data_IF_483744729989
#
_entry.id   IF_483744729989
#
_cell.length_a   1.000
_cell.length_b   1.000
_cell.length_c   1.000
_cell.angle_alpha   90.00
_cell.angle_beta   90.00
_cell.angle_gamma   90.00
#
_symmetry.space_group_name_H-M   'P 1'
#
loop_
_entity.id
_entity.type
_entity.pdbx_description
1 polymer ?
#
# COMPACT_ATOMS: atom_id res chain seq x y z
N UNK A 1 -0.35 27.05 -2.30
CA UNK A 1 -0.22 27.17 -0.33
C UNK A 1 -0.34 26.20 -0.32
N UNK A 2 -2.05 25.08 -0.40
CA UNK A 2 -2.40 23.81 0.16
C UNK A 2 -1.33 22.76 0.05
N UNK A 3 -0.84 22.60 -1.67
CA UNK A 3 0.03 21.30 -1.85
C UNK A 3 1.06 21.49 -0.68
N UNK A 4 1.85 22.36 -0.12
CA UNK A 4 2.99 22.86 0.70
C UNK A 4 2.90 22.67 2.19
N UNK A 5 1.33 22.79 2.79
CA UNK A 5 0.60 22.50 3.76
C UNK A 5 1.05 20.62 3.99
N UNK A 6 0.11 20.04 3.10
CA UNK A 6 0.41 18.69 3.18
C UNK A 6 1.76 17.88 3.23
N UNK A 7 2.74 18.52 2.18
CA UNK A 7 4.22 17.96 2.34
C UNK A 7 4.96 18.54 3.71
N UNK A 8 4.26 19.68 4.34
CA UNK A 8 5.11 20.03 5.99
C UNK A 8 4.27 18.71 6.43
N UNK A 9 3.24 18.18 6.54
CA UNK A 9 2.62 17.49 7.72
C UNK A 9 3.49 16.34 7.31
N UNK A 10 3.39 16.01 6.01
CA UNK A 10 4.06 14.12 5.86
C UNK A 10 5.43 14.53 6.44
N UNK A 11 6.34 15.29 6.12
CA UNK A 11 7.43 15.39 6.58
C UNK A 11 7.57 15.50 8.33
N UNK A 12 6.10 16.23 8.98
CA UNK A 12 6.35 16.34 10.37
C UNK A 12 6.19 14.92 10.94
N UNK A 13 5.31 13.92 10.83
CA UNK A 13 4.78 12.74 10.57
C UNK A 13 6.63 11.74 10.43
N UNK A 14 7.61 12.50 10.29
CA UNK A 14 8.84 11.66 9.46
C UNK A 14 8.77 11.03 8.73
N UNK A 15 7.75 10.74 7.49
CA UNK A 15 7.79 9.92 6.10
C UNK A 15 8.92 11.16 5.20
N UNK A 16 9.89 9.92 4.33
CA UNK A 16 10.37 10.55 3.36
C UNK A 16 9.67 10.97 2.18
N UNK A 17 9.48 12.03 1.78
CA UNK A 17 8.89 12.62 0.90
C UNK A 17 10.25 13.51 -0.35
N UNK A 18 10.35 12.33 -1.27
CA UNK A 18 11.17 13.30 -2.52
C UNK A 18 10.83 13.33 -3.69
N UNK A 19 11.60 14.08 -4.59
CA UNK A 19 10.92 14.12 -5.84
C UNK A 19 11.73 13.45 -6.99
N UNK A 20 10.67 12.86 -7.70
CA UNK A 20 11.76 11.79 -8.49
C UNK A 20 12.56 12.92 -9.58
N UNK A 21 13.64 12.49 -9.32
CA UNK A 21 14.37 13.51 -10.59
C UNK A 21 13.77 15.36 -10.82
N UNK A 22 13.85 15.50 -12.00
CA UNK A 22 13.41 16.32 -12.99
C UNK A 22 11.72 17.04 -12.93
N UNK A 23 11.10 15.55 -12.98
CA UNK A 23 9.40 15.50 -13.31
C UNK A 23 8.51 15.81 -11.98
N UNK A 24 7.33 15.71 -12.36
CA UNK A 24 6.35 16.24 -11.33
C UNK A 24 6.19 15.27 -10.02
N UNK A 25 6.84 14.07 -10.33
CA UNK A 25 6.44 12.72 -9.49
C UNK A 25 6.81 12.71 -8.42
N UNK A 26 6.32 12.51 -6.92
CA UNK A 26 7.13 12.28 -5.95
C UNK A 26 6.97 11.19 -5.45
N UNK A 27 7.74 10.67 -4.20
CA UNK A 27 8.07 9.42 -4.15
C UNK A 27 7.83 9.21 -2.34
N UNK A 28 7.23 8.85 -1.92
CA UNK A 28 6.70 8.72 -0.33
C UNK A 28 7.72 7.36 0.04
N UNK A 29 8.43 7.20 1.23
CA UNK A 29 8.33 6.32 2.24
C UNK A 29 8.34 6.21 3.47
N UNK A 30 7.42 5.16 3.66
CA UNK A 30 6.70 5.19 4.80
C UNK A 30 6.33 3.68 5.49
N UNK A 31 6.21 3.68 6.74
CA UNK A 31 5.89 2.50 7.73
C UNK A 31 4.50 2.33 7.81
N UNK A 32 3.77 1.02 7.62
CA UNK A 32 2.14 1.30 8.24
C UNK A 32 1.33 2.09 8.72
N UNK A 33 2.18 2.46 10.00
CA UNK A 33 1.52 3.66 11.12
C UNK A 33 1.93 4.91 10.55
N UNK A 34 2.79 5.42 9.57
CA UNK A 34 2.85 6.74 9.09
C UNK A 34 2.13 6.91 8.15
N UNK A 35 1.81 5.50 6.85
CA UNK A 35 0.78 5.64 6.25
C UNK A 35 -1.04 6.55 6.79
N UNK A 36 -0.87 5.68 7.81
CA UNK A 36 -2.01 5.25 8.64
C UNK A 36 -2.71 6.82 8.92
N UNK A 37 -1.49 7.44 9.36
CA UNK A 37 -1.45 9.02 10.40
C UNK A 37 -1.73 9.76 9.20
N UNK A 38 -0.65 9.99 8.49
CA UNK A 38 -0.92 10.53 6.86
C UNK A 38 -2.52 10.34 6.44
N UNK A 39 -3.35 9.43 6.36
CA UNK A 39 -4.68 8.84 6.22
C UNK A 39 -5.95 9.95 7.14
N UNK A 40 -5.56 9.92 8.52
CA UNK A 40 -6.05 10.30 9.43
C UNK A 40 -6.12 11.78 9.13
N UNK A 41 -4.66 12.16 9.27
CA UNK A 41 -4.41 13.50 8.75
C UNK A 41 -5.41 14.52 7.65
N UNK A 42 -5.33 13.76 6.61
CA UNK A 42 -6.15 14.32 4.85
C UNK A 42 -7.36 14.26 5.46
N UNK A 43 -7.81 13.09 6.28
CA UNK A 43 -9.17 13.14 6.02
C UNK A 43 -10.16 14.02 7.37
N UNK A 44 -9.26 14.50 8.65
CA UNK A 44 -9.66 15.44 9.16
C UNK A 44 -9.61 16.98 9.15
N UNK A 45 -8.91 16.96 7.94
CA UNK A 45 -8.73 18.37 7.45
C UNK A 45 -9.91 18.55 6.57
N UNK A 46 -10.46 17.52 5.57
CA UNK A 46 -11.89 17.99 4.42
C UNK A 46 -11.33 18.88 3.49
N UNK A 47 -9.84 18.14 3.56
CA UNK A 47 -9.35 19.50 1.74
C UNK A 47 -9.55 18.30 0.78
N UNK A 48 -10.55 18.55 0.06
CA UNK A 48 -10.93 18.27 -1.25
C UNK A 48 -9.68 17.33 -2.54
N UNK A 49 -8.67 18.37 -2.31
CA UNK A 49 -7.69 18.10 -3.42
C UNK A 49 -6.88 17.20 -2.56
N UNK A 50 -6.43 16.85 -1.22
CA UNK A 50 -5.96 15.84 -0.64
C UNK A 50 -6.82 14.36 -1.11
N UNK A 51 -8.49 14.75 -0.76
CA UNK A 51 -8.92 13.12 -0.43
C UNK A 51 -8.54 12.23 -1.44
N UNK A 52 -7.92 12.53 -2.66
CA UNK A 52 -8.21 11.22 -3.70
C UNK A 52 -6.10 10.70 -2.89
N UNK A 53 -5.55 11.38 -2.05
CA UNK A 53 -4.44 10.60 -1.83
C UNK A 53 -4.80 9.77 -0.52
N UNK A 54 -5.56 10.19 0.21
CA UNK A 54 -5.40 9.03 1.26
C UNK A 54 -6.43 7.89 0.93
N UNK A 55 -7.45 8.04 -0.38
CA UNK A 55 -8.25 6.98 -0.87
C UNK A 55 -6.71 6.20 -1.93
N UNK A 56 -6.17 6.51 -2.44
CA UNK A 56 -5.04 6.12 -2.58
C UNK A 56 -3.78 5.39 -1.39
N UNK A 57 -4.07 5.94 -0.55
CA UNK A 57 -2.82 4.93 0.68
C UNK A 57 -3.60 4.28 1.24
N UNK A 58 -5.01 4.40 1.43
CA UNK A 58 -5.90 2.93 1.56
C UNK A 58 -5.76 2.17 1.05
N UNK A 59 -6.10 2.06 -0.60
CA UNK A 59 -5.63 1.31 -1.15
C UNK A 59 -4.55 0.55 -1.28
N UNK A 60 -3.39 1.16 -1.03
CA UNK A 60 -2.00 0.65 -0.53
C UNK A 60 -1.79 -0.39 0.34
N UNK A 61 -2.39 0.20 1.20
CA UNK A 61 -2.20 -0.06 2.92
C UNK A 61 -3.25 -1.73 2.90
N UNK A 62 -4.24 -1.50 2.07
CA UNK A 62 -4.96 -2.98 1.64
C UNK A 62 -4.44 -4.22 1.15
N UNK A 63 -2.49 -4.03 0.83
CA UNK A 63 -1.69 -4.58 -0.21
C UNK A 63 -1.74 -6.40 1.07
N UNK A 64 -2.26 -7.33 0.99
CA UNK A 64 -2.09 -8.41 1.54
C UNK A 64 -0.46 -8.60 1.82
N UNK A 65 0.10 -8.97 3.01
CA UNK A 65 1.31 -9.28 3.22
C UNK A 65 1.25 -10.90 2.88
N UNK A 66 2.93 -11.26 2.51
CA UNK A 66 3.15 -12.71 2.37
C UNK A 66 2.60 -13.54 2.92
N UNK A 67 2.70 -13.62 4.58
CA UNK A 67 2.17 -14.62 5.48
C UNK A 67 0.80 -14.59 5.26
N UNK A 68 -0.13 -13.36 4.92
CA UNK A 68 -1.76 -13.27 4.41
C UNK A 68 -1.79 -13.79 3.50
N UNK A 69 -1.28 -13.82 2.44
CA UNK A 69 -1.45 -14.03 1.49
C UNK A 69 -1.12 -16.07 1.31
N UNK A 70 0.21 -16.51 2.39
CA UNK A 70 0.18 -17.78 2.68
C UNK A 70 -1.24 -18.36 3.30
N UNK A 71 -1.42 -17.97 4.10
CA UNK A 71 -2.46 -18.33 5.28
C UNK A 71 -4.26 -18.35 4.23
N UNK A 72 -3.97 -17.50 3.58
CA UNK A 72 -5.15 -17.31 2.47
C UNK A 72 -5.00 -18.87 1.72
N UNK A 73 -3.67 -18.77 1.37
CA UNK A 73 -3.81 -20.19 -0.09
C UNK A 73 -3.44 -21.23 1.10
N UNK A 74 -3.02 -21.53 2.15
CA UNK A 74 -3.29 -23.07 3.11
C UNK A 74 -5.15 -23.24 3.34
N UNK A 75 -5.72 -22.33 3.37
CA UNK A 75 -7.11 -22.23 3.47
C UNK A 75 -8.12 -22.87 2.53
N UNK A 76 -7.34 -22.38 1.50
CA UNK A 76 -8.13 -22.98 -0.21
C UNK A 76 -6.94 -23.84 -0.66
N UNK A 77 -7.21 -25.25 -0.10
CA UNK A 77 -6.53 -25.93 -0.57
C UNK A 77 -5.97 -26.44 -2.25
N UNK A 78 -5.32 -26.12 -2.87
CA UNK A 78 -5.24 -26.79 -4.26
C UNK A 78 -5.79 -25.28 -5.37
N UNK A 79 -5.52 -24.53 -4.60
CA UNK A 79 -6.02 -22.57 -5.25
C UNK A 79 -4.22 -23.09 -6.55
N UNK A 80 -4.60 -22.32 -7.79
CA UNK A 80 -4.15 -21.63 -8.40
C UNK A 80 -3.69 -19.91 -7.93
N UNK A 81 -2.36 -20.02 -8.65
CA UNK A 81 -2.08 -18.59 -9.07
C UNK A 81 -3.25 -17.51 -9.09
N UNK A 82 -3.29 -18.03 -10.27
CA UNK A 82 -4.59 -17.12 -11.21
C UNK A 82 -5.75 -16.73 -10.06
N UNK A 83 -6.22 -17.93 -9.38
CA UNK A 83 -7.21 -18.30 -8.29
C UNK A 83 -6.82 -16.69 -7.08
N UNK A 84 -5.48 -17.46 -6.56
CA UNK A 84 -5.31 -16.63 -5.52
C UNK A 84 -4.64 -15.18 -6.01
N UNK A 85 -4.40 -14.52 -7.02
CA UNK A 85 -4.35 -13.26 -7.41
C UNK A 85 -5.90 -12.49 -7.50
N UNK A 86 -7.00 -13.46 -8.01
CA UNK A 86 -8.01 -13.19 -8.16
C UNK A 86 -9.23 -12.52 -7.03
N UNK A 87 -8.29 -13.30 -5.79
CA UNK A 87 -8.95 -13.73 -4.29
C UNK A 87 -8.16 -12.07 -3.73
N UNK A 88 -7.03 -12.12 -3.72
CA UNK A 88 -5.79 -11.01 -2.55
C UNK A 88 -5.69 -9.61 -3.44
N UNK A 89 -5.87 -9.36 -4.89
CA UNK A 89 -5.34 -8.55 -5.79
C UNK A 89 -3.91 -8.21 -5.54
N UNK A 90 -3.09 -9.31 -5.17
CA UNK A 90 -1.64 -9.39 -5.29
C UNK A 90 -1.14 -9.66 -6.79
N UNK A 91 0.35 -9.46 -7.02
CA UNK A 91 0.65 -9.33 -7.74
C UNK A 91 0.87 -10.63 -8.13
N UNK A 92 1.01 -10.90 -9.46
CA UNK A 92 1.56 -12.61 -9.96
C UNK A 92 2.78 -13.49 -9.64
N UNK A 93 3.72 -12.26 -9.23
CA UNK A 93 4.47 -12.74 -8.56
C UNK A 93 5.06 -12.85 -7.29
N UNK A 94 3.93 -12.14 -6.44
CA UNK A 94 3.62 -12.47 -4.87
C UNK A 94 3.05 -13.75 -4.83
N UNK A 95 1.90 -13.69 -5.70
CA UNK A 95 1.35 -15.45 -5.79
C UNK A 95 2.04 -16.51 -6.35
N UNK A 96 2.52 -16.49 -7.32
CA UNK A 96 3.79 -17.34 -7.74
C UNK A 96 4.72 -17.63 -6.70
N UNK A 97 5.41 -16.88 -5.71
CA UNK A 97 5.98 -17.16 -4.04
C UNK A 97 5.46 -18.17 -3.41
N UNK A 98 4.05 -17.56 -2.87
CA UNK A 98 3.41 -18.55 -1.97
C UNK A 98 3.05 -19.70 -2.81
N UNK A 99 2.55 -20.14 -3.97
CA UNK A 99 2.22 -21.23 -4.07
C UNK A 99 3.70 -22.32 -4.36
N UNK A 100 4.72 -21.62 -4.65
CA UNK A 100 5.78 -22.44 -5.16
C UNK A 100 6.21 -22.83 -3.63
N UNK A 101 6.19 -21.63 -2.55
CA UNK A 101 6.48 -22.18 -1.06
C UNK A 101 5.33 -23.73 -0.75
N UNK A 102 4.39 -23.79 -1.24
CA UNK A 102 3.04 -24.76 -0.60
C UNK A 102 3.71 -25.98 -1.51
N UNK A 103 3.90 -25.53 -2.59
CA UNK A 103 4.75 -27.28 -3.27
C UNK A 103 5.36 -28.10 -2.82
N UNK A 104 6.63 -27.26 -1.89
CA UNK A 104 7.78 -27.70 -1.52
C UNK A 104 7.64 -28.04 -0.08
N UNK A 105 6.34 -27.49 0.40
CA UNK A 105 6.29 -28.30 1.83
C UNK A 105 5.42 -29.60 1.89
#
# INVERSE_FOLDING_TARGET
MKAYALKAAIRDIGCELNRIGRSRNWRLTANKIQLQEIINFIEANEEQSWLWLAKHLKNQQETLTHDDLMFIAKQNSGITVNQLIAKTDCTAAQARRVIDELEFL
#
